data_IF_370723518196
#
_entry.id   IF_370723518196
#
_cell.length_a   1.000
_cell.length_b   1.000
_cell.length_c   1.000
_cell.angle_alpha   90.00
_cell.angle_beta   90.00
_cell.angle_gamma   90.00
#
_symmetry.space_group_name_H-M   'P 1'
#
loop_
_entity.id
_entity.type
_entity.pdbx_description
1 polymer ?
#
# COMPACT_ATOMS: atom_id res chain seq x y z
N UNK A 1 55.49 36.64 63.97
CA UNK A 1 54.89 37.55 62.83
C UNK A 1 54.30 36.49 62.18
N UNK A 2 53.18 36.48 61.83
CA UNK A 2 52.02 35.61 60.98
C UNK A 2 52.02 35.96 59.86
N UNK A 3 51.88 34.53 58.79
CA UNK A 3 51.77 35.04 57.26
C UNK A 3 50.78 33.68 56.93
N UNK A 4 49.89 33.78 57.02
CA UNK A 4 48.56 32.90 56.57
C UNK A 4 48.27 33.52 54.78
N UNK A 5 48.88 32.33 54.05
CA UNK A 5 48.66 32.44 52.70
C UNK A 5 46.87 31.46 52.20
N UNK A 6 45.95 32.15 51.91
CA UNK A 6 44.94 31.68 51.58
C UNK A 6 44.58 30.86 50.14
N UNK A 7 44.73 30.47 49.97
CA UNK A 7 44.24 29.39 48.68
C UNK A 7 42.40 29.34 48.35
N UNK A 8 42.09 29.81 47.15
CA UNK A 8 40.81 30.23 46.89
C UNK A 8 40.63 29.53 46.16
N UNK A 9 40.36 28.02 45.98
CA UNK A 9 39.94 27.47 44.89
C UNK A 9 38.43 27.52 44.57
N UNK A 10 38.31 28.18 43.53
CA UNK A 10 36.99 28.84 42.75
C UNK A 10 36.75 26.57 42.14
N UNK A 11 35.02 26.67 42.32
CA UNK A 11 34.82 25.00 41.96
C UNK A 11 33.73 25.85 40.66
N UNK A 12 33.88 26.02 39.57
CA UNK A 12 33.00 25.75 38.49
C UNK A 12 32.05 24.75 38.24
N UNK A 13 30.85 24.72 38.59
CA UNK A 13 29.94 24.04 38.66
C UNK A 13 29.59 23.89 37.31
N UNK A 14 29.61 23.11 36.37
CA UNK A 14 28.87 22.73 35.05
C UNK A 14 27.62 22.00 35.12
N UNK A 15 26.47 22.80 34.88
CA UNK A 15 24.81 22.61 35.28
C UNK A 15 25.18 21.40 33.65
N UNK A 16 24.73 20.23 33.88
CA UNK A 16 24.48 19.10 32.83
C UNK A 16 23.07 19.55 32.57
N UNK A 17 22.43 19.96 31.83
CA UNK A 17 21.32 19.92 30.64
C UNK A 17 20.65 18.28 30.50
N UNK A 18 19.89 17.59 31.72
CA UNK A 18 19.58 16.49 30.68
C UNK A 18 18.17 16.76 30.05
N UNK A 19 18.63 16.73 28.80
CA UNK A 19 17.64 16.97 28.01
C UNK A 19 16.32 15.70 27.73
N UNK A 20 15.30 15.11 28.19
CA UNK A 20 14.03 14.25 28.24
C UNK A 20 13.97 14.30 26.27
N UNK A 21 15.03 13.35 25.99
CA UNK A 21 14.73 12.97 24.85
C UNK A 21 13.15 12.14 24.95
N UNK A 22 11.90 12.84 24.63
CA UNK A 22 10.58 11.78 24.62
C UNK A 22 10.03 11.18 23.36
N UNK A 23 10.99 9.74 23.68
CA UNK A 23 10.61 8.99 22.54
C UNK A 23 9.12 8.59 22.40
N UNK A 24 9.04 9.29 20.71
CA UNK A 24 7.48 9.26 20.63
C UNK A 24 7.09 7.14 20.74
N UNK A 25 6.34 7.01 21.79
CA UNK A 25 5.53 5.51 21.45
C UNK A 25 5.59 5.62 19.19
N UNK A 26 6.23 3.93 19.04
CA UNK A 26 5.90 3.57 17.78
C UNK A 26 4.24 3.30 17.67
N UNK A 27 3.78 4.33 17.19
CA UNK A 27 1.92 4.56 16.65
C UNK A 27 1.53 2.60 15.97
N UNK A 28 1.35 2.33 17.55
CA UNK A 28 0.63 1.05 16.75
C UNK A 28 -0.13 1.03 15.67
N UNK A 29 -0.16 -0.03 14.43
CA UNK A 29 -1.50 -0.38 13.45
C UNK A 29 -2.26 -0.16 13.78
N UNK A 30 -3.22 0.85 13.37
CA UNK A 30 -4.88 1.08 13.41
C UNK A 30 -5.23 -0.59 13.95
N UNK A 31 -6.27 -0.89 14.49
CA UNK A 31 -6.81 -1.81 14.79
C UNK A 31 -7.82 -2.46 13.69
N UNK A 32 -8.41 -1.33 13.05
CA UNK A 32 -9.36 -1.83 11.86
C UNK A 32 -8.19 -1.97 10.44
N UNK A 33 -7.13 -1.48 10.45
CA UNK A 33 -6.74 -2.09 9.36
C UNK A 33 -7.25 -3.54 8.13
N UNK A 34 -7.20 -4.58 9.07
CA UNK A 34 -7.96 -5.65 8.32
C UNK A 34 -9.53 -5.08 7.81
N UNK A 35 -10.19 -4.31 8.00
CA UNK A 35 -11.44 -3.78 7.78
C UNK A 35 -11.23 -2.96 6.37
N UNK A 36 -10.27 -1.96 6.81
CA UNK A 36 -9.70 -1.12 5.83
C UNK A 36 -9.10 -1.62 4.61
N UNK A 37 -8.54 -3.10 4.39
CA UNK A 37 -7.68 -3.81 3.62
C UNK A 37 -9.30 -4.63 2.54
N UNK A 38 -9.79 -4.95 3.64
CA UNK A 38 -11.41 -5.63 2.67
C UNK A 38 -12.12 -4.66 2.32
N UNK A 39 -12.51 -3.40 2.45
CA UNK A 39 -13.31 -2.18 1.76
C UNK A 39 -12.52 -1.74 0.70
N UNK A 40 -11.16 -2.22 0.18
CA UNK A 40 -10.80 -1.74 -0.80
C UNK A 40 -10.01 -2.88 -1.98
N UNK A 41 -10.59 -4.11 -1.22
CA UNK A 41 -10.38 -5.22 -1.82
C UNK A 41 -11.28 -6.26 -2.54
N UNK A 42 -12.72 -5.43 -2.74
CA UNK A 42 -13.88 -5.99 -3.47
C UNK A 42 -14.17 -5.46 -4.33
N UNK A 43 -15.16 -6.64 -5.32
CA UNK A 43 -15.18 -6.12 -6.87
C UNK A 43 -15.64 -4.90 -7.16
N UNK A 44 -16.55 -4.85 -6.11
CA UNK A 44 -17.90 -2.99 -6.56
C UNK A 44 -16.58 -1.71 -6.97
N UNK A 45 -17.35 -1.11 -8.26
CA UNK A 45 -16.39 0.20 -8.55
C UNK A 45 -16.52 1.01 -7.23
N UNK A 46 -17.21 1.10 -6.18
CA UNK A 46 -16.89 1.96 -5.08
C UNK A 46 -15.69 1.42 -4.63
N UNK A 47 -15.20 0.37 -4.22
CA UNK A 47 -14.07 -0.22 -3.96
C UNK A 47 -13.13 0.26 -4.61
N UNK A 48 -12.66 -0.15 -5.81
CA UNK A 48 -11.71 0.67 -6.43
C UNK A 48 -12.12 2.37 -6.86
N UNK A 49 -12.76 2.90 -6.38
CA UNK A 49 -13.25 4.25 -6.13
C UNK A 49 -12.16 4.82 -4.74
N UNK A 50 -12.30 4.19 -3.76
CA UNK A 50 -12.03 4.67 -2.27
C UNK A 50 -10.75 3.98 -2.28
N UNK A 51 -10.34 3.17 -2.62
CA UNK A 51 -8.68 2.59 -2.99
C UNK A 51 -7.87 3.37 -3.95
N UNK A 52 -8.22 4.03 -4.88
CA UNK A 52 -7.51 4.60 -6.30
C UNK A 52 -7.80 6.51 -5.08
N UNK A 53 -8.33 6.64 -4.53
CA UNK A 53 -8.64 7.88 -3.98
C UNK A 53 -7.51 7.69 -2.49
N UNK A 54 -7.06 6.69 -1.72
CA UNK A 54 -6.07 6.59 -0.76
C UNK A 54 -5.06 6.72 -1.55
N UNK A 55 -4.71 5.55 -2.76
CA UNK A 55 -3.27 5.31 -3.55
C UNK A 55 -3.11 6.76 -4.00
N UNK A 56 -4.18 7.95 -4.06
CA UNK A 56 -3.53 9.00 -4.54
C UNK A 56 -2.82 9.96 -3.29
N UNK A 57 -3.61 9.77 -2.21
CA UNK A 57 -3.17 9.72 -1.07
C UNK A 57 -2.35 9.02 0.54
N UNK A 58 -1.61 8.17 -0.27
CA UNK A 58 -0.90 7.37 0.66
C UNK A 58 -0.27 8.05 2.09
N UNK A 59 0.01 9.22 1.86
CA UNK A 59 0.35 9.73 3.18
C UNK A 59 -0.52 10.11 4.73
N UNK A 60 -1.80 9.95 4.33
CA UNK A 60 -2.95 9.96 4.88
C UNK A 60 -3.53 8.72 5.46
N UNK A 61 -2.98 7.81 4.55
CA UNK A 61 -2.69 6.13 5.31
C UNK A 61 -1.38 5.49 5.84
N UNK A 62 -0.32 6.44 6.50
CA UNK A 62 0.92 5.67 6.75
C UNK A 62 0.68 5.44 7.69
N UNK A 63 0.16 5.56 9.19
CA UNK A 63 0.32 4.92 10.14
C UNK A 63 -0.45 3.58 10.18
N UNK A 64 -1.07 3.15 8.52
CA UNK A 64 -1.90 1.44 8.49
C UNK A 64 -0.22 0.74 7.93
N UNK A 65 0.70 1.66 7.44
CA UNK A 65 1.41 0.37 6.78
C UNK A 65 1.04 -0.07 5.73
N UNK A 66 1.02 -0.01 5.04
CA UNK A 66 0.24 -0.78 3.79
C UNK A 66 0.91 -0.95 2.48
N UNK A 67 1.50 -2.15 2.40
CA UNK A 67 2.88 -2.27 0.73
C UNK A 67 1.75 -1.07 -0.29
N UNK A 68 2.48 -0.51 -0.74
CA UNK A 68 1.78 0.25 -1.68
C UNK A 68 2.63 0.04 -3.20
N UNK A 69 3.70 -1.27 -3.19
CA UNK A 69 4.57 -1.17 -3.83
C UNK A 69 3.82 -1.87 -4.85
N UNK A 70 4.61 -2.02 -6.59
CA UNK A 70 3.84 -2.41 -7.29
C UNK A 70 4.67 -2.27 -8.61
N UNK A 71 4.69 -3.66 -9.26
CA UNK A 71 5.59 -3.70 -10.75
C UNK A 71 4.44 -3.42 -11.88
N UNK A 72 3.23 -3.00 -11.66
CA UNK A 72 2.27 -3.06 -12.33
C UNK A 72 2.10 -3.87 -13.20
N UNK A 73 1.77 -4.50 -14.50
CA UNK A 73 1.48 -5.16 -15.48
C UNK A 73 2.78 -6.26 -15.90
N UNK A 74 3.92 -5.92 -15.07
CA UNK A 74 5.38 -6.42 -15.54
C UNK A 74 5.64 -7.97 -15.70
N UNK A 75 4.34 -8.70 -15.17
CA UNK A 75 4.58 -10.28 -14.42
C UNK A 75 3.21 -10.82 -15.53
N UNK A 76 2.49 -9.60 -16.55
CA UNK A 76 1.03 -9.85 -17.58
C UNK A 76 1.19 -10.31 -18.46
N UNK A 77 0.32 -11.10 -19.39
CA UNK A 77 0.39 -11.90 -20.38
C UNK A 77 0.50 -10.21 -21.08
N UNK A 78 1.07 -10.53 -22.55
CA UNK A 78 1.04 -9.59 -23.52
C UNK A 78 0.37 -8.59 -23.46
N UNK A 79 -0.15 -7.33 -23.89
CA UNK A 79 -1.00 -6.31 -23.98
C UNK A 79 -0.71 -5.40 -25.10
N UNK A 80 -0.67 -6.36 -26.87
CA UNK A 80 -0.14 -5.80 -28.13
C UNK A 80 -1.67 -4.67 -28.18
N UNK A 81 -2.08 -4.34 -27.39
CA UNK A 81 -3.20 -3.05 -28.07
C UNK A 81 -3.23 -1.79 -27.21
N UNK A 82 -2.28 -2.08 -26.20
CA UNK A 82 -2.13 -1.14 -25.29
C UNK A 82 -3.15 -0.75 -24.24
N UNK A 83 -3.91 -1.51 -23.91
CA UNK A 83 -4.69 -1.52 -22.89
C UNK A 83 -4.50 -0.85 -21.64
N UNK A 84 -5.16 -0.10 -20.65
CA UNK A 84 -4.47 1.05 -20.04
C UNK A 84 -4.85 0.41 -18.17
N UNK A 85 -4.18 -1.07 -18.14
CA UNK A 85 -4.64 -2.10 -17.40
C UNK A 85 -3.78 -1.67 -16.35
N UNK A 86 -3.39 -0.96 -16.13
CA UNK A 86 -1.60 -0.18 -15.14
C UNK A 86 -2.53 -0.18 -13.66
N UNK A 87 -3.27 0.73 -13.94
CA UNK A 87 -4.22 0.64 -12.49
C UNK A 87 -4.94 -0.38 -11.74
N UNK A 88 -5.61 -0.95 -12.70
CA UNK A 88 -6.07 -2.84 -12.53
C UNK A 88 -5.02 -3.34 -11.39
N UNK A 89 -3.61 -3.83 -12.70
CA UNK A 89 -2.78 -4.32 -12.19
C UNK A 89 -2.06 -3.77 -10.45
N UNK A 90 -2.22 -2.55 -10.13
CA UNK A 90 -1.66 -1.91 -9.03
C UNK A 90 -2.81 -1.95 -8.11
N UNK A 91 -3.90 -2.38 -7.98
CA UNK A 91 -5.28 -2.52 -7.20
C UNK A 91 -4.61 -3.96 -6.70
N UNK A 92 -4.58 -4.96 -7.45
CA UNK A 92 -4.58 -6.31 -7.49
C UNK A 92 -2.84 -6.66 -6.71
N UNK A 93 -1.86 -6.17 -6.88
CA UNK A 93 -0.82 -6.24 -6.32
C UNK A 93 -1.03 -5.41 -4.95
N UNK A 94 -1.51 -4.54 -4.46
CA UNK A 94 -1.83 -3.95 -3.62
C UNK A 94 -2.48 -5.27 -2.91
N UNK A 95 -3.69 -5.94 -2.95
CA UNK A 95 -4.17 -6.93 -2.12
C UNK A 95 -3.13 -8.14 -2.13
N UNK A 96 -2.39 -8.35 -3.42
CA UNK A 96 -1.16 -9.48 -2.59
C UNK A 96 -0.81 -9.46 -2.08
N UNK A 97 0.33 -8.58 -1.98
CA UNK A 97 1.09 -7.99 -1.21
C UNK A 97 0.54 -7.98 0.75
N UNK A 98 -0.49 -7.21 0.68
CA UNK A 98 -1.35 -7.20 2.10
C UNK A 98 -1.59 -7.94 2.52
N UNK A 99 -2.55 -9.33 1.94
CA UNK A 99 -3.34 -10.36 2.17
C UNK A 99 -1.89 -11.63 2.74
N UNK A 100 -1.36 -11.43 2.08
CA UNK A 100 0.40 -12.05 2.30
C UNK A 100 0.98 -11.45 3.27
N UNK A 101 1.12 -10.67 3.39
CA UNK A 101 2.22 -9.77 4.84
C UNK A 101 0.59 -9.92 6.23
N UNK A 102 -0.59 -10.38 5.93
CA UNK A 102 -1.37 -10.53 6.40
C UNK A 102 -1.94 -12.31 7.37
N UNK A 103 -1.14 -13.12 6.54
CA UNK A 103 -0.65 -14.53 6.08
C UNK A 103 -2.19 -14.94 6.05
N UNK A 104 -3.26 -14.21 5.31
CA UNK A 104 -4.48 -14.72 4.71
C UNK A 104 -4.81 -14.84 3.47
N UNK A 105 -3.55 -14.56 2.66
CA UNK A 105 -4.02 -14.84 1.23
C UNK A 105 -4.77 -15.70 0.43
N UNK A 106 -4.41 -16.74 0.69
CA UNK A 106 -5.05 -18.31 0.32
C UNK A 106 -6.98 -18.07 0.42
N UNK A 107 -7.06 -17.59 1.61
CA UNK A 107 -8.75 -17.42 2.01
C UNK A 107 -9.00 -16.42 0.99
N UNK A 108 -8.67 -14.92 0.32
CA UNK A 108 -9.04 -13.98 -0.32
C UNK A 108 -8.58 -14.02 -1.35
N UNK A 109 -7.36 -15.00 -1.61
CA UNK A 109 -7.00 -14.51 -3.21
C UNK A 109 -7.98 -14.74 -4.70
N UNK A 110 -8.90 -15.49 -4.33
CA UNK A 110 -10.46 -15.31 -4.97
C UNK A 110 -10.80 -14.26 -5.42
N UNK A 111 -11.65 -14.02 -4.41
CA UNK A 111 -11.84 -12.16 -4.26
C UNK A 111 -10.63 -11.21 -5.16
N UNK A 112 -9.76 -11.25 -4.77
CA UNK A 112 -8.66 -10.55 -5.37
C UNK A 112 -8.72 -10.93 -6.95
N UNK A 113 -8.64 -11.92 -7.37
CA UNK A 113 -8.32 -12.08 -8.64
C UNK A 113 -9.86 -11.89 -9.13
N UNK A 114 -10.73 -11.89 -8.95
CA UNK A 114 -12.33 -11.04 -9.63
C UNK A 114 -12.15 -9.76 -9.41
N UNK A 115 -11.69 -9.10 -7.95
CA UNK A 115 -12.03 -7.80 -8.36
C UNK A 115 -10.59 -7.28 -9.11
N UNK A 116 -9.73 -7.65 -9.67
CA UNK A 116 -8.62 -7.41 -10.74
C UNK A 116 -9.23 -7.21 -12.24
N UNK A 117 -10.31 -8.75 -12.65
CA UNK A 117 -10.83 -8.75 -13.47
C UNK A 117 -12.24 -7.51 -13.69
N UNK A 118 -13.18 -7.32 -12.73
CA UNK A 118 -13.75 -6.25 -12.27
C UNK A 118 -13.09 -4.71 -13.12
N UNK A 119 -12.21 -4.80 -12.54
CA UNK A 119 -11.27 -3.36 -12.32
C UNK A 119 -10.92 -3.39 -14.20
N UNK A 120 -10.37 -4.74 -14.91
CA UNK A 120 -10.32 -4.37 -16.23
C UNK A 120 -11.39 -4.57 -17.04
N UNK A 121 -12.30 -5.03 -17.11
CA UNK A 121 -13.79 -4.54 -17.30
C UNK A 121 -14.35 -3.51 -17.71
N UNK A 122 -13.98 -2.84 -16.18
CA UNK A 122 -14.51 -1.36 -16.25
C UNK A 122 -13.75 -0.57 -17.34
N UNK A 123 -12.52 -0.85 -17.27
CA UNK A 123 -11.70 -0.14 -18.11
C UNK A 123 -12.25 -0.17 -19.84
N UNK A 124 -12.68 -1.62 -20.02
CA UNK A 124 -13.18 -2.04 -21.11
C UNK A 124 -14.53 -1.61 -21.82
N UNK A 125 -15.31 -0.87 -20.42
CA UNK A 125 -16.38 -0.44 -20.83
C UNK A 125 -16.13 1.36 -21.33
N UNK A 126 -15.18 1.49 -21.36
CA UNK A 126 -14.64 2.91 -22.35
C UNK A 126 -14.63 2.81 -23.79
N UNK A 127 -14.82 1.89 -24.39
CA UNK A 127 -14.59 1.13 -25.63
C UNK A 127 -16.03 0.86 -26.36
N UNK A 128 -16.04 1.04 -27.36
CA UNK A 128 -17.01 0.13 -28.64
C UNK A 128 -16.93 -0.64 -29.20
N UNK A 129 -17.93 -1.56 -29.82
CA UNK A 129 -17.03 -2.32 -31.67
C UNK A 129 -16.54 -3.16 -30.99
N UNK A 130 -15.83 -3.67 -31.73
CA UNK A 130 -14.40 -4.82 -31.81
C UNK A 130 -13.39 -4.17 -30.90
N UNK A 131 -13.41 -3.06 -30.23
CA UNK A 131 -11.96 -2.60 -29.34
C UNK A 131 -12.47 -3.33 -28.33
N UNK A 132 -13.96 -2.75 -28.14
CA UNK A 132 -14.48 -3.51 -26.62
C UNK A 132 -14.56 -5.45 -26.68
N UNK A 133 -14.75 -5.99 -27.42
CA UNK A 133 -14.40 -7.81 -27.25
C UNK A 133 -13.10 -7.93 -27.28
N UNK A 134 -12.10 -7.20 -28.10
CA UNK A 134 -11.02 -6.90 -27.62
C UNK A 134 -10.19 -6.77 -26.50
N UNK A 135 -10.58 -6.04 -25.59
CA UNK A 135 -10.23 -5.48 -24.49
C UNK A 135 -10.73 -6.58 -23.42
N UNK A 136 -12.20 -6.98 -23.52
CA UNK A 136 -12.43 -8.16 -22.67
C UNK A 136 -11.66 -9.31 -22.57
N UNK A 137 -11.48 -9.67 -23.70
CA UNK A 137 -10.36 -11.16 -24.47
C UNK A 137 -9.14 -10.54 -23.78
N UNK A 138 -8.49 -9.27 -23.67
CA UNK A 138 -7.26 -9.67 -23.00
C UNK A 138 -8.03 -9.74 -21.47
N UNK A 139 -8.80 -9.06 -21.18
CA UNK A 139 -8.91 -8.55 -19.60
C UNK A 139 -9.37 -10.06 -19.31
N UNK A 140 -9.77 -11.32 -20.21
CA UNK A 140 -10.19 -12.55 -19.79
C UNK A 140 -8.92 -13.38 -19.62
N UNK A 141 -7.83 -13.15 -20.61
CA UNK A 141 -6.45 -13.47 -20.48
C UNK A 141 -5.53 -13.48 -19.44
N UNK A 142 -5.56 -12.19 -18.66
CA UNK A 142 -4.63 -11.56 -17.03
C UNK A 142 -5.56 -12.25 -16.41
N UNK A 143 -7.03 -12.31 -16.28
CA UNK A 143 -7.76 -12.96 -15.38
C UNK A 143 -7.02 -14.11 -15.33
N UNK A 144 -7.42 -15.14 -16.01
CA UNK A 144 -6.89 -16.49 -16.15
C UNK A 144 -5.23 -16.13 -15.62
N UNK A 145 -4.47 -15.53 -16.67
CA UNK A 145 -3.00 -15.83 -15.73
C UNK A 145 -3.07 -15.51 -14.40
N UNK A 146 -3.53 -14.88 -13.66
CA UNK A 146 -3.44 -14.63 -12.37
C UNK A 146 -3.62 -15.93 -11.62
N UNK A 147 -5.01 -16.24 -11.77
CA UNK A 147 -5.78 -17.59 -11.81
C UNK A 147 -5.24 -18.33 -11.22
N UNK A 148 -4.16 -19.26 -12.19
CA UNK A 148 -3.58 -20.33 -12.38
C UNK A 148 -2.01 -20.28 -11.74
N UNK A 149 -1.55 -19.02 -12.02
CA UNK A 149 -0.01 -18.81 -11.61
C UNK A 149 0.25 -18.15 -10.46
N UNK A 150 -1.15 -17.33 -9.92
CA UNK A 150 -0.64 -16.29 -8.79
C UNK A 150 -1.16 -16.67 -7.77
#
# INVERSE_FOLDING_TARGET
>A
MRRTLSATLATAASAVLVGTVMANPAHAVPADKPQILSQWTQTSASSYNSWSAARGNQGAWSAYRFDWSTDYCSSSPDNPFGFPFQNSCARHDFGYRNYKAAGSFSANKARLDSAFYEDLKRVCAGYGGATKVTCNSTAWTYYQAVRALG
#
